data_IF_569781195087
#
_entry.id   IF_569781195087
#
_cell.length_a   1.000
_cell.length_b   1.000
_cell.length_c   1.000
_cell.angle_alpha   90.00
_cell.angle_beta   90.00
_cell.angle_gamma   90.00
#
_symmetry.space_group_name_H-M   'P 1'
#
loop_
_entity.id
_entity.type
_entity.pdbx_description
1 polymer ?
#
# COMPACT_ATOMS: atom_id res chain seq x y z
N UNK A 1 1.61 3.25 28.15
CA UNK A 1 0.78 1.96 28.24
C UNK A 1 -0.26 2.27 27.15
N UNK A 2 -0.94 3.30 26.98
CA UNK A 2 -2.20 3.48 26.15
C UNK A 2 -2.01 2.90 24.34
N UNK A 3 -0.44 3.32 23.64
CA UNK A 3 -0.50 2.89 22.39
C UNK A 3 -0.32 1.50 22.30
N UNK A 4 0.47 1.09 23.51
CA UNK A 4 0.66 -0.68 23.44
C UNK A 4 -0.97 -1.15 23.56
N UNK A 5 -1.89 -0.85 24.26
CA UNK A 5 -2.69 -1.36 24.16
C UNK A 5 -3.74 -0.91 22.19
N UNK A 6 -4.02 0.25 21.91
CA UNK A 6 -3.89 0.28 20.28
C UNK A 6 -3.60 -0.53 19.93
N UNK A 7 -2.22 -0.61 19.57
CA UNK A 7 -1.18 -1.58 18.31
C UNK A 7 -1.41 -3.14 18.90
N UNK A 8 -2.33 -3.04 19.97
CA UNK A 8 -2.82 -4.96 19.84
C UNK A 8 -4.02 -5.04 19.55
N UNK A 9 -4.81 -4.14 19.63
CA UNK A 9 -6.06 -3.81 19.11
C UNK A 9 -6.24 -4.16 17.60
N UNK A 10 -5.76 -2.79 17.00
CA UNK A 10 -4.78 -3.02 15.38
C UNK A 10 -3.90 -4.27 14.80
N UNK A 11 -3.29 -4.62 16.01
CA UNK A 11 -2.86 -6.18 15.49
C UNK A 11 -3.87 -7.00 15.52
N UNK A 12 -4.70 -7.44 16.43
CA UNK A 12 -5.80 -8.39 16.29
C UNK A 12 -6.86 -8.16 14.93
N UNK A 13 -7.01 -7.05 14.78
CA UNK A 13 -8.23 -6.57 13.40
C UNK A 13 -6.94 -6.59 12.21
N UNK A 14 -5.91 -6.34 12.22
CA UNK A 14 -4.80 -6.50 11.73
C UNK A 14 -5.05 -4.63 10.59
N UNK A 15 -3.95 -3.73 10.61
CA UNK A 15 -3.96 -2.75 10.19
C UNK A 15 -4.60 -2.76 8.37
N UNK A 16 -3.89 -3.72 7.81
CA UNK A 16 -4.43 -3.85 6.64
C UNK A 16 -6.01 -4.27 6.26
N UNK A 17 -7.04 -4.43 7.08
CA UNK A 17 -7.95 -4.26 7.02
C UNK A 17 -9.07 -3.63 7.63
N UNK A 18 -8.37 -2.24 8.05
CA UNK A 18 -9.08 -1.00 8.25
C UNK A 18 -9.23 -0.40 7.72
N UNK A 19 -10.76 -0.14 8.24
CA UNK A 19 -12.46 0.74 7.59
C UNK A 19 -12.52 2.16 8.61
N UNK A 20 -13.27 2.58 7.90
CA UNK A 20 -14.15 3.87 8.70
C UNK A 20 -14.84 3.29 10.02
N UNK A 21 -15.23 2.53 9.47
CA UNK A 21 -16.44 1.86 10.54
C UNK A 21 -15.62 1.26 11.94
N UNK A 22 -14.26 0.06 11.20
CA UNK A 22 -13.41 0.12 12.65
C UNK A 22 -12.77 0.81 13.30
N UNK A 23 -12.36 1.62 12.66
CA UNK A 23 -11.57 2.93 13.12
C UNK A 23 -12.46 3.60 14.42
N UNK A 24 -13.41 3.74 13.70
CA UNK A 24 -14.26 4.68 14.62
C UNK A 24 -15.03 4.27 16.00
N UNK A 25 -15.24 2.35 15.72
CA UNK A 25 -15.29 1.89 17.40
C UNK A 25 -14.34 1.67 18.06
N UNK A 26 -12.79 1.91 17.83
CA UNK A 26 -11.71 2.06 18.51
C UNK A 26 -11.65 3.62 19.26
N UNK A 27 -11.55 4.15 18.24
CA UNK A 27 -11.35 5.89 18.66
C UNK A 27 -12.81 5.56 20.00
N UNK A 28 -13.95 5.17 19.65
CA UNK A 28 -14.64 5.17 20.72
C UNK A 28 -14.81 4.62 21.93
N UNK A 29 -14.16 3.47 21.99
CA UNK A 29 -13.34 2.66 23.14
C UNK A 29 -12.51 3.57 24.08
N UNK A 30 -11.72 4.14 22.80
CA UNK A 30 -10.31 4.76 24.00
C UNK A 30 -10.71 6.43 24.60
N UNK A 31 -11.76 6.81 23.95
CA UNK A 31 -12.55 7.85 24.87
C UNK A 31 -13.43 7.12 25.77
N UNK A 32 -13.84 6.42 25.73
CA UNK A 32 -14.76 5.59 26.61
C UNK A 32 -14.08 5.37 27.55
N UNK A 33 -12.10 5.34 27.72
CA UNK A 33 -11.47 4.80 28.33
C UNK A 33 -10.69 6.21 28.99
N UNK A 34 -10.97 7.11 28.32
CA UNK A 34 -10.17 8.20 28.87
C UNK A 34 -9.07 8.66 28.17
N UNK A 35 -8.61 7.95 27.28
CA UNK A 35 -7.47 8.02 26.34
C UNK A 35 -7.08 8.43 25.43
N UNK A 36 -8.18 8.98 24.73
CA UNK A 36 -8.49 10.41 23.70
C UNK A 36 -9.39 10.98 23.92
N UNK A 37 -9.00 12.32 23.55
CA UNK A 37 -10.13 13.64 23.85
C UNK A 37 -11.07 13.09 22.86
N UNK A 38 -12.48 13.52 22.99
CA UNK A 38 -13.81 13.78 22.12
C UNK A 38 -13.30 14.66 20.89
N UNK A 39 -13.05 15.85 20.71
CA UNK A 39 -12.87 16.35 20.09
C UNK A 39 -11.34 16.31 19.05
N UNK A 40 -10.33 15.04 19.69
CA UNK A 40 -9.35 14.51 18.92
C UNK A 40 -9.36 13.40 17.88
N UNK A 41 -11.06 13.10 18.57
CA UNK A 41 -11.90 11.57 17.95
C UNK A 41 -11.62 11.72 16.72
N UNK A 42 -11.84 12.74 15.42
CA UNK A 42 -11.99 12.68 14.08
C UNK A 42 -10.50 12.20 13.41
N UNK A 43 -9.47 13.16 13.96
CA UNK A 43 -8.36 12.89 13.77
C UNK A 43 -7.94 11.71 14.27
N UNK A 44 -8.00 11.20 14.87
CA UNK A 44 -7.44 9.17 15.41
C UNK A 44 -8.29 8.73 14.14
N UNK A 45 -9.37 8.56 13.96
CA UNK A 45 -10.56 7.83 13.10
C UNK A 45 -9.45 8.11 11.31
N UNK A 46 -9.53 9.45 10.87
CA UNK A 46 -8.61 9.42 9.43
C UNK A 46 -7.37 8.68 9.98
N UNK A 47 -6.36 9.27 10.57
CA UNK A 47 -5.02 8.85 10.85
C UNK A 47 -5.01 7.09 10.45
N UNK A 48 -5.83 6.61 11.75
CA UNK A 48 -6.09 4.94 11.64
C UNK A 48 -6.09 4.18 10.21
N UNK A 49 -7.24 4.99 9.91
CA UNK A 49 -7.99 4.79 8.10
C UNK A 49 -6.69 5.32 6.87
N UNK A 50 -6.63 5.83 7.13
CA UNK A 50 -5.00 6.75 6.37
C UNK A 50 -3.71 5.53 6.42
N UNK A 51 -3.26 5.21 7.13
CA UNK A 51 -2.02 4.39 7.88
C UNK A 51 -2.46 3.00 7.28
N UNK A 52 -3.62 2.59 7.14
CA UNK A 52 -4.44 1.22 6.92
C UNK A 52 -4.25 1.24 5.04
N UNK A 53 -4.47 2.59 4.45
CA UNK A 53 -4.41 2.62 3.40
C UNK A 53 -2.61 2.65 2.56
N UNK A 54 -1.95 3.38 3.60
CA UNK A 54 -0.60 3.14 3.28
C UNK A 54 0.06 1.79 3.50
N UNK A 55 -0.26 0.86 4.56
CA UNK A 55 0.31 -0.14 4.03
C UNK A 55 -0.11 -0.81 3.14
N UNK A 56 -1.51 -0.67 2.88
CA UNK A 56 -1.97 -2.04 2.07
C UNK A 56 -1.51 -1.20 0.36
N UNK A 57 -0.65 -0.07 0.64
CA UNK A 57 0.19 0.17 -0.95
C UNK A 57 1.19 0.04 -0.80
N UNK A 58 1.90 -0.03 0.50
CA UNK A 58 3.55 -1.05 0.88
C UNK A 58 3.80 -1.87 0.32
N UNK A 59 2.32 -3.09 0.75
CA UNK A 59 2.31 -4.31 0.55
C UNK A 59 2.04 -4.61 -0.82
N UNK A 60 1.41 -4.28 -1.43
CA UNK A 60 1.25 -4.04 -3.07
C UNK A 60 2.17 -3.99 -3.74
N UNK A 61 3.11 -2.40 -3.54
CA UNK A 61 4.16 -2.47 -3.89
C UNK A 61 5.50 -3.91 -3.97
N UNK A 62 5.22 -4.57 -2.79
CA UNK A 62 6.01 -5.02 -1.97
C UNK A 62 5.79 -6.40 -3.33
N UNK A 63 4.52 -7.09 -3.41
CA UNK A 63 4.01 -7.86 -4.00
C UNK A 63 4.10 -8.07 -5.75
N UNK A 64 3.98 -6.61 -6.20
CA UNK A 64 4.43 -6.46 -7.99
C UNK A 64 5.97 -6.57 -8.25
N UNK A 65 6.60 -6.17 -7.08
CA UNK A 65 8.21 -6.13 -7.50
C UNK A 65 8.92 -7.11 -6.92
N UNK A 66 8.08 -8.43 -6.30
CA UNK A 66 8.54 -9.65 -5.92
C UNK A 66 8.25 -10.59 -6.91
N UNK A 67 6.81 -9.97 -7.84
CA UNK A 67 6.71 -10.66 -8.84
C UNK A 67 7.47 -10.69 -9.43
N UNK A 68 7.60 -9.19 -10.44
CA UNK A 68 8.12 -8.60 -11.37
C UNK A 68 9.76 -9.68 -11.13
N UNK A 69 10.59 -9.46 -10.16
CA UNK A 69 11.85 -9.98 -9.95
C UNK A 69 11.54 -11.74 -10.45
N UNK A 70 10.89 -12.42 -9.67
CA UNK A 70 10.64 -14.16 -10.36
C UNK A 70 10.20 -13.86 -11.74
N UNK A 71 9.56 -12.72 -12.73
CA UNK A 71 9.42 -12.99 -13.77
C UNK A 71 10.76 -12.83 -14.66
N UNK A 72 11.54 -11.99 -14.28
CA UNK A 72 12.89 -11.72 -14.70
C UNK A 72 13.91 -13.02 -14.55
N UNK A 73 14.36 -13.52 -13.26
CA UNK A 73 14.50 -14.63 -12.63
C UNK A 73 14.58 -15.88 -14.19
N UNK A 74 13.05 -15.93 -14.15
CA UNK A 74 13.02 -17.22 -14.89
C UNK A 74 13.38 -16.72 -16.57
N UNK A 75 13.51 -15.35 -16.96
CA UNK A 75 13.60 -14.85 -18.23
C UNK A 75 12.69 -14.53 -18.78
N UNK A 76 11.52 -14.34 -18.51
CA UNK A 76 10.34 -14.27 -19.32
C UNK A 76 10.29 -12.24 -19.80
N UNK A 77 10.19 -12.24 -21.07
CA UNK A 77 10.32 -10.88 -21.04
C UNK A 77 8.78 -10.09 -21.11
N UNK A 78 8.87 -9.22 -20.85
CA UNK A 78 7.50 -8.51 -20.97
C UNK A 78 7.11 -7.83 -22.55
N UNK A 79 5.88 -7.50 -22.27
CA UNK A 79 5.05 -6.83 -23.40
C UNK A 79 5.87 -4.90 -23.84
N UNK A 80 6.56 -4.76 -22.23
CA UNK A 80 7.44 -2.81 -22.29
C UNK A 80 8.75 -3.59 -23.48
N UNK A 81 9.61 -4.75 -22.81
CA UNK A 81 10.77 -5.39 -23.53
C UNK A 81 10.17 -4.99 -25.06
N UNK A 82 9.51 -5.92 -25.41
CA UNK A 82 8.84 -6.17 -27.00
C UNK A 82 8.58 -4.87 -27.79
N UNK A 83 7.99 -3.55 -27.26
CA UNK A 83 7.77 -2.62 -27.12
C UNK A 83 8.98 -1.97 -27.89
N UNK A 84 9.78 -2.15 -26.96
CA UNK A 84 10.69 -1.01 -26.43
C UNK A 84 11.81 -1.48 -28.05
N UNK A 85 11.69 -2.86 -28.20
CA UNK A 85 12.63 -3.66 -29.13
C UNK A 85 12.25 -3.08 -30.62
N UNK A 86 10.43 -2.95 -30.73
CA UNK A 86 10.16 -2.67 -31.97
C UNK A 86 10.25 -1.44 -32.17
N UNK A 87 10.30 -0.32 -31.33
CA UNK A 87 10.70 1.01 -31.51
C UNK A 87 12.34 1.36 -31.99
N UNK A 88 12.95 0.54 -31.21
CA UNK A 88 14.64 0.34 -31.66
C UNK A 88 14.75 -0.44 -33.10
N UNK A 89 14.05 -1.14 -33.36
CA UNK A 89 13.79 -1.74 -35.00
C UNK A 89 13.65 -0.75 -35.93
N UNK A 90 12.37 0.09 -35.55
CA UNK A 90 11.76 1.20 -36.88
C UNK A 90 12.75 2.09 -36.66
N UNK A 91 13.54 2.75 -35.27
CA UNK A 91 14.76 3.67 -35.48
C UNK A 91 15.14 3.46 -36.29
N UNK A 92 15.94 1.79 -35.99
CA UNK A 92 17.60 1.80 -36.81
C UNK A 92 16.81 1.35 -38.66
N UNK A 93 15.92 1.12 -38.81
CA UNK A 93 15.37 1.14 -40.25
C UNK A 93 15.35 1.82 -41.36
N UNK A 94 14.71 3.60 -40.44
CA UNK A 94 14.91 4.65 -40.54
C UNK A 94 16.26 5.07 -40.90
N UNK A 95 17.48 4.97 -40.14
CA UNK A 95 18.44 5.21 -40.67
C UNK A 95 19.11 4.50 -42.09
N UNK A 96 18.98 3.36 -42.48
CA UNK A 96 19.52 2.43 -42.98
C UNK A 96 19.10 3.01 -44.67
N UNK A 97 17.47 3.61 -44.43
CA UNK A 97 17.11 3.96 -45.67
C UNK A 97 17.28 5.43 -46.47
N UNK A 98 18.40 6.27 -45.46
CA UNK A 98 18.79 7.78 -45.72
C UNK A 98 20.03 7.47 -46.02
#
# INVERSE_FOLDING_TARGET
>A
MRILFERSVLAGMGLLSMTHDKAQKIVDELIRRGEVQKDEAKDWVESLVQRGDEERQNLRKLIHDEVKSTLDELGLVTKQDLQDLASKIETLGKQEKG
#
